data_IF_334202922129
#
_entry.id   IF_334202922129
#
_cell.length_a   1.000
_cell.length_b   1.000
_cell.length_c   1.000
_cell.angle_alpha   90.00
_cell.angle_beta   90.00
_cell.angle_gamma   90.00
#
_symmetry.space_group_name_H-M   'P 1'
#
loop_
_entity.id
_entity.type
_entity.pdbx_description
1 polymer ?
#
# COMPACT_ATOMS: atom_id res chain seq x y z
N UNK A 1 27.14 -7.64 12.01
CA UNK A 1 26.12 -8.06 10.54
C UNK A 1 24.64 -7.71 11.20
N UNK A 2 24.03 -6.55 11.90
CA UNK A 2 22.44 -6.57 11.74
C UNK A 2 21.33 -7.79 11.75
N UNK A 3 20.95 -8.44 12.53
CA UNK A 3 20.03 -9.63 11.95
C UNK A 3 19.17 -8.89 11.30
N UNK A 4 18.08 -10.05 10.55
CA UNK A 4 17.33 -9.44 9.77
C UNK A 4 15.74 -9.25 10.35
N UNK A 5 15.93 -10.09 11.54
CA UNK A 5 14.68 -9.34 13.24
C UNK A 5 14.98 -7.88 13.28
N UNK A 6 16.19 -7.34 13.70
CA UNK A 6 16.37 -6.31 13.73
C UNK A 6 15.93 -5.07 12.61
N UNK A 7 15.72 -5.34 11.50
CA UNK A 7 15.36 -4.46 10.34
C UNK A 7 13.71 -4.62 10.46
N UNK A 8 13.14 -5.60 10.93
CA UNK A 8 11.83 -5.39 10.72
C UNK A 8 11.00 -4.25 11.31
N UNK A 9 10.16 -3.99 10.34
CA UNK A 9 9.21 -2.79 10.32
C UNK A 9 8.39 -3.39 12.12
N UNK A 10 7.89 -2.29 12.71
CA UNK A 10 6.91 -2.99 14.03
C UNK A 10 5.45 -2.91 12.78
N UNK A 11 4.54 -4.50 13.70
CA UNK A 11 3.48 -4.55 12.69
C UNK A 11 2.13 -4.44 13.53
N UNK A 12 1.17 -3.01 12.92
CA UNK A 12 0.12 -3.13 13.77
C UNK A 12 -0.68 -4.03 13.57
N UNK A 13 -1.91 -4.45 14.61
CA UNK A 13 -2.95 -5.15 14.75
C UNK A 13 -3.91 -4.35 14.53
N UNK A 14 -4.20 -5.35 13.28
CA UNK A 14 -5.91 -4.38 12.65
C UNK A 14 -7.49 -5.94 13.06
N UNK A 15 -7.77 -5.19 13.92
CA UNK A 15 -8.88 -6.24 14.45
C UNK A 15 -9.66 -6.32 13.12
N UNK A 16 -10.21 -8.06 13.44
CA UNK A 16 -11.42 -8.30 12.42
C UNK A 16 -12.54 -7.14 12.75
N UNK A 17 -12.96 -6.90 11.91
CA UNK A 17 -14.33 -5.97 11.53
C UNK A 17 -14.81 -5.50 10.20
N UNK A 18 -15.88 -5.03 10.25
CA UNK A 18 -16.71 -4.24 9.04
C UNK A 18 -15.61 -3.10 8.35
N UNK A 19 -15.74 -3.42 7.24
CA UNK A 19 -15.06 -1.90 6.29
C UNK A 19 -16.88 -1.38 5.67
N UNK A 20 -16.41 -0.35 5.68
CA UNK A 20 -17.38 0.63 4.56
C UNK A 20 -16.41 0.51 3.27
N UNK A 21 -16.48 -0.34 2.88
CA UNK A 21 -15.57 -0.20 1.40
C UNK A 21 -16.14 0.79 0.11
N UNK A 22 -15.16 1.94 -0.20
CA UNK A 22 -15.71 2.28 -1.14
C UNK A 22 -15.86 4.05 -0.64
N UNK A 23 -15.98 4.79 -1.98
CA UNK A 23 -16.78 6.13 -1.81
C UNK A 23 -19.03 5.79 -2.12
N UNK A 24 -19.37 6.52 -1.11
CA UNK A 24 -20.84 6.43 -1.84
C UNK A 24 -21.18 7.18 -3.03
N UNK A 25 -22.37 6.55 -4.01
CA UNK A 25 -22.33 6.99 -4.86
C UNK A 25 -22.88 8.62 -5.14
N UNK A 26 -23.19 9.27 -4.09
CA UNK A 26 -24.02 10.33 -3.84
C UNK A 26 -22.67 11.81 -4.05
N UNK A 27 -21.37 11.10 -3.25
CA UNK A 27 -20.22 12.20 -2.88
C UNK A 27 -19.35 12.13 -4.23
N UNK A 28 -19.87 11.30 -5.39
CA UNK A 28 -18.99 10.97 -6.89
C UNK A 28 -18.86 12.68 -7.07
N UNK A 29 -19.83 13.43 -7.29
CA UNK A 29 -20.11 14.44 -7.94
C UNK A 29 -19.16 15.84 -7.25
N UNK A 30 -19.47 15.51 -5.80
CA UNK A 30 -18.45 16.66 -4.41
C UNK A 30 -16.98 16.20 -5.17
N UNK A 31 -16.48 14.88 -5.22
CA UNK A 31 -15.25 14.42 -6.12
C UNK A 31 -14.69 15.29 -7.16
N UNK A 32 -15.41 15.04 -8.05
CA UNK A 32 -15.48 15.75 -9.57
C UNK A 32 -15.07 17.14 -9.35
N UNK A 33 -15.80 17.91 -8.82
CA UNK A 33 -15.69 19.35 -7.96
C UNK A 33 -14.90 19.37 -7.54
N UNK A 34 -14.49 18.90 -6.42
CA UNK A 34 -13.39 19.39 -5.15
C UNK A 34 -12.02 19.00 -6.09
N UNK A 35 -11.34 18.18 -7.15
CA UNK A 35 -10.41 17.37 -7.49
C UNK A 35 -10.50 17.20 -8.83
N UNK A 36 -11.65 17.46 -9.43
CA UNK A 36 -11.16 17.32 -10.87
C UNK A 36 -11.37 16.12 -11.63
N UNK A 37 -11.96 16.27 -12.95
CA UNK A 37 -12.44 14.65 -13.49
C UNK A 37 -13.99 14.84 -13.93
N UNK A 38 -14.70 13.81 -13.98
CA UNK A 38 -15.82 13.67 -14.14
C UNK A 38 -16.58 13.17 -13.03
N UNK A 39 -17.63 12.48 -12.72
CA UNK A 39 -18.17 11.80 -11.59
C UNK A 39 -17.77 10.45 -12.17
N UNK A 40 -17.56 9.87 -13.33
CA UNK A 40 -16.91 8.66 -13.82
C UNK A 40 -15.47 7.98 -13.34
N UNK A 41 -14.58 9.31 -13.32
CA UNK A 41 -13.55 9.14 -13.18
C UNK A 41 -13.19 8.49 -11.54
N UNK A 42 -14.57 8.64 -10.74
CA UNK A 42 -14.37 7.91 -9.53
C UNK A 42 -15.31 6.47 -9.21
N UNK A 43 -15.93 6.38 -10.50
CA UNK A 43 -16.32 4.97 -10.81
C UNK A 43 -16.35 3.51 -9.99
N UNK A 44 -14.99 3.77 -10.45
CA UNK A 44 -14.04 2.73 -9.86
C UNK A 44 -13.48 2.58 -8.49
N UNK A 45 -14.09 3.13 -7.71
CA UNK A 45 -13.51 3.36 -6.08
C UNK A 45 -15.54 3.33 -5.16
N UNK A 46 -16.50 3.12 -6.42
CA UNK A 46 -17.98 3.07 -5.92
C UNK A 46 -18.51 1.67 -6.30
N UNK A 47 -19.73 1.69 -5.50
CA UNK A 47 -20.28 1.95 -4.26
C UNK A 47 -19.68 1.73 -3.33
N UNK A 48 -20.16 2.65 -2.17
CA UNK A 48 -19.72 1.88 -0.76
C UNK A 48 -20.84 0.91 -0.61
N UNK A 49 -19.90 -0.49 0.29
CA UNK A 49 -20.68 -1.32 0.52
C UNK A 49 -19.56 -2.17 1.94
N UNK A 50 -20.48 -3.04 2.87
CA UNK A 50 -19.92 -3.51 3.90
C UNK A 50 -18.82 -4.45 3.16
N UNK A 51 -17.81 -4.69 4.12
CA UNK A 51 -16.85 -6.07 3.43
C UNK A 51 -16.45 -6.40 4.83
N UNK A 52 -16.91 -7.35 5.21
CA UNK A 52 -15.99 -8.06 6.66
C UNK A 52 -14.66 -8.73 6.21
N UNK A 53 -13.98 -8.48 7.07
CA UNK A 53 -11.72 -8.42 7.05
C UNK A 53 -11.82 -8.97 8.40
N UNK A 54 -10.86 -10.23 8.23
CA UNK A 54 -10.26 -11.06 9.30
C UNK A 54 -9.08 -10.28 10.21
N UNK A 55 -9.05 -10.74 11.28
CA UNK A 55 -7.85 -9.93 11.59
C UNK A 55 -6.31 -10.09 11.30
N UNK A 56 -5.60 -9.13 10.82
CA UNK A 56 -4.62 -8.94 10.66
C UNK A 56 -3.03 -8.27 10.89
N UNK A 57 -1.93 -8.33 10.61
CA UNK A 57 -1.45 -7.55 10.83
C UNK A 57 -0.32 -6.79 9.79
N UNK A 58 -0.43 -5.45 9.92
CA UNK A 58 0.33 -4.70 8.54
C UNK A 58 1.35 -4.02 9.16
N UNK A 59 2.64 -4.00 8.71
CA UNK A 59 3.82 -3.33 8.85
C UNK A 59 3.59 -1.62 9.09
N UNK A 60 4.07 -1.21 10.10
CA UNK A 60 3.97 0.07 10.54
C UNK A 60 3.95 0.67 9.31
N UNK A 61 5.34 0.46 8.85
CA UNK A 61 5.42 1.71 7.10
C UNK A 61 6.02 0.36 6.23
N UNK A 62 5.82 0.94 4.69
CA UNK A 62 6.58 0.37 3.65
C UNK A 62 7.75 -0.35 4.21
N UNK A 63 8.15 -1.13 3.23
CA UNK A 63 9.49 -1.81 3.09
C UNK A 63 10.66 -1.30 2.97
N UNK A 64 11.22 -0.75 3.38
CA UNK A 64 12.71 -0.10 3.41
C UNK A 64 13.83 -0.53 2.57
N UNK A 65 14.74 0.46 1.94
CA UNK A 65 16.02 -0.31 1.20
C UNK A 65 16.60 -1.16 2.01
N UNK A 66 17.11 -0.72 3.48
CA UNK A 66 17.65 -1.44 4.62
C UNK A 66 17.22 -3.01 4.19
N UNK A 67 16.04 -3.38 4.57
CA UNK A 67 15.50 -4.51 4.71
C UNK A 67 15.61 -5.26 3.63
N UNK A 68 15.03 -4.39 2.27
CA UNK A 68 15.08 -5.10 1.01
C UNK A 68 16.91 -5.37 0.36
N UNK A 69 17.31 -4.70 0.89
CA UNK A 69 18.97 -4.92 0.60
C UNK A 69 19.15 -6.40 1.40
N UNK A 70 18.89 -6.91 1.83
CA UNK A 70 18.93 -8.25 2.37
C UNK A 70 18.22 -9.57 1.40
N UNK A 71 17.06 -9.11 0.74
CA UNK A 71 16.92 -10.16 -0.17
C UNK A 71 17.74 -10.17 -1.14
N UNK A 72 17.98 -8.61 -2.03
CA UNK A 72 18.87 -8.62 -2.84
C UNK A 72 20.49 -9.34 -3.07
N UNK A 73 20.82 -9.38 -1.83
CA UNK A 73 22.34 -9.95 -1.30
C UNK A 73 21.93 -11.89 -1.57
N UNK A 74 20.68 -11.87 -0.81
CA UNK A 74 20.74 -13.84 -0.82
C UNK A 74 20.11 -14.47 -2.32
N UNK A 75 19.56 -12.99 -2.43
CA UNK A 75 18.83 -13.91 -4.18
C UNK A 75 19.44 -13.32 -5.68
N UNK A 76 20.36 -12.86 -5.62
CA UNK A 76 21.51 -12.21 -6.48
C UNK A 76 20.60 -11.18 -7.65
N UNK A 77 18.94 -11.15 -7.46
CA UNK A 77 17.74 -10.30 -7.80
C UNK A 77 18.35 -8.83 -8.53
N UNK A 78 17.91 -8.42 -9.74
CA UNK A 78 18.45 -6.75 -9.63
C UNK A 78 18.27 -5.82 -8.82
N UNK A 79 18.71 -5.14 -8.21
CA UNK A 79 18.83 -4.02 -7.46
C UNK A 79 18.18 -2.75 -8.28
N UNK A 80 17.28 -2.00 -7.20
CA UNK A 80 16.55 -0.82 -7.58
C UNK A 80 17.60 0.09 -8.67
N UNK A 81 17.26 0.89 -9.50
CA UNK A 81 18.09 1.51 -10.47
C UNK A 81 18.33 2.51 -9.30
N UNK A 82 17.39 3.39 -8.89
CA UNK A 82 18.56 3.95 -7.84
C UNK A 82 19.45 4.56 -6.82
N UNK A 83 19.57 2.98 -6.64
CA UNK A 83 20.35 2.30 -5.70
C UNK A 83 22.01 2.64 -6.65
N UNK A 84 22.20 2.94 -8.01
CA UNK A 84 23.38 3.09 -8.86
C UNK A 84 24.41 1.71 -7.76
N UNK A 85 23.99 0.69 -7.97
CA UNK A 85 24.99 -0.71 -7.56
C UNK A 85 23.93 -1.68 -6.50
N UNK A 86 24.49 -2.62 -5.88
CA UNK A 86 24.06 -4.10 -5.41
C UNK A 86 23.22 -3.48 -4.04
N UNK A 87 23.67 -2.36 -3.85
CA UNK A 87 23.48 -1.96 -2.10
C UNK A 87 22.61 -0.65 -2.25
N UNK A 88 22.24 0.00 -1.53
CA UNK A 88 21.19 1.04 -1.40
C UNK A 88 22.59 1.80 -0.86
N UNK A 89 22.41 3.21 -1.31
CA UNK A 89 23.38 4.26 -0.43
C UNK A 89 23.09 4.64 0.90
N UNK A 90 23.61 5.15 1.68
CA UNK A 90 23.46 4.92 3.25
C UNK A 90 22.30 6.42 3.52
N UNK A 91 22.42 6.81 2.95
CA UNK A 91 21.03 8.07 2.84
C UNK A 91 19.85 7.32 2.52
N UNK A 92 19.66 6.59 2.10
CA UNK A 92 18.69 6.13 1.61
C UNK A 92 17.94 4.68 2.17
N UNK A 93 18.83 4.71 3.00
CA UNK A 93 18.58 3.26 3.91
C UNK A 93 17.27 3.14 4.68
N UNK A 94 16.70 4.57 5.09
CA UNK A 94 15.46 4.60 5.79
C UNK A 94 14.37 4.61 4.74
N UNK A 95 15.32 5.03 3.34
CA UNK A 95 13.68 4.97 2.77
C UNK A 95 12.81 3.79 2.02
N UNK A 96 11.91 4.24 1.45
CA UNK A 96 11.16 3.20 0.74
C UNK A 96 11.67 2.25 -0.39
N UNK A 97 11.38 1.40 -0.32
CA UNK A 97 12.14 0.64 -1.92
C UNK A 97 10.97 1.04 -2.63
N UNK A 98 11.26 1.08 -3.95
CA UNK A 98 10.45 1.40 -5.21
C UNK A 98 11.37 1.04 -6.07
N UNK A 99 10.33 1.09 -7.73
CA UNK A 99 11.26 0.27 -8.46
C UNK A 99 11.41 -1.27 -8.46
N UNK A 100 9.83 -1.66 -7.75
CA UNK A 100 9.64 -3.19 -7.04
C UNK A 100 8.50 -3.57 -8.38
N UNK A 101 8.54 -4.81 -8.51
CA UNK A 101 7.63 -5.41 -9.95
C UNK A 101 6.77 -5.94 -8.77
N UNK A 102 5.68 -6.67 -8.96
CA UNK A 102 4.51 -6.99 -8.15
C UNK A 102 5.24 -8.77 -7.64
N UNK A 103 5.65 -9.32 -8.58
CA UNK A 103 6.79 -10.84 -8.34
C UNK A 103 7.44 -10.74 -7.72
N UNK A 104 8.86 -9.65 -7.87
CA UNK A 104 9.66 -9.53 -6.57
C UNK A 104 8.98 -9.38 -5.77
N UNK A 105 7.75 -8.35 -5.32
CA UNK A 105 6.97 -7.79 -3.68
C UNK A 105 6.64 -8.93 -3.43
N UNK A 106 6.09 -10.01 -4.05
CA UNK A 106 5.64 -11.44 -3.77
C UNK A 106 6.58 -12.61 -3.06
N UNK A 107 7.71 -12.67 -3.87
CA UNK A 107 8.75 -13.15 -4.07
C UNK A 107 9.45 -12.63 -2.73
N UNK A 108 9.55 -11.68 -2.27
CA UNK A 108 10.50 -10.93 -0.96
C UNK A 108 9.78 -11.30 0.02
N UNK A 109 8.56 -11.14 -0.07
CA UNK A 109 7.23 -11.56 0.89
C UNK A 109 7.28 -13.03 1.45
N UNK A 110 7.76 -13.98 0.61
CA UNK A 110 7.89 -15.52 0.74
C UNK A 110 9.30 -16.38 1.34
N UNK A 111 10.39 -15.39 0.85
CA UNK A 111 11.42 -15.25 1.13
C UNK A 111 11.71 -14.54 2.45
N UNK A 112 11.08 -13.65 3.16
CA UNK A 112 11.35 -13.07 4.27
C UNK A 112 10.56 -13.50 5.20
N UNK A 113 9.57 -13.75 5.19
CA UNK A 113 8.52 -14.80 5.80
C UNK A 113 9.19 -16.25 6.00
N UNK A 114 9.83 -16.76 5.87
CA UNK A 114 10.63 -18.29 5.85
C UNK A 114 12.09 -17.54 6.64
N UNK A 115 12.48 -16.57 6.47
CA UNK A 115 13.59 -16.17 7.30
C UNK A 115 13.01 -15.74 9.16
N UNK A 116 12.11 -15.17 9.33
CA UNK A 116 11.35 -15.42 10.49
C UNK A 116 10.26 -15.77 10.55
N UNK A 117 9.97 -16.65 10.23
CA UNK A 117 8.63 -17.75 10.58
C UNK A 117 7.64 -17.08 10.26
N UNK A 118 7.27 -16.08 9.59
CA UNK A 118 6.06 -15.98 9.65
C UNK A 118 5.23 -15.60 8.00
N UNK A 119 3.91 -16.23 8.14
CA UNK A 119 3.48 -15.81 6.28
C UNK A 119 3.20 -14.43 6.06
N UNK A 120 4.33 -14.05 5.55
CA UNK A 120 4.52 -12.78 4.91
C UNK A 120 3.46 -12.89 3.73
N UNK A 121 3.13 -11.84 3.44
CA UNK A 121 2.43 -11.28 2.23
C UNK A 121 1.93 -9.56 1.89
N UNK A 122 1.55 -9.39 0.89
CA UNK A 122 1.20 -8.48 0.26
C UNK A 122 -0.17 -8.44 1.06
N UNK A 123 -0.73 -6.91 1.58
CA UNK A 123 -2.12 -6.96 1.97
C UNK A 123 -2.70 -6.95 0.60
N UNK A 124 -4.31 -7.44 0.68
CA UNK A 124 -5.37 -7.20 -0.26
C UNK A 124 -5.64 -5.57 -0.28
N UNK A 125 -6.47 -5.25 -1.01
CA UNK A 125 -6.59 -3.85 -1.58
C UNK A 125 -8.05 -3.56 -0.35
N UNK A 126 -9.00 -4.11 -0.02
CA UNK A 126 -9.55 -4.20 1.38
C UNK A 126 -8.49 -4.10 2.59
N UNK A 127 -7.94 -4.84 2.56
CA UNK A 127 -7.06 -4.61 4.05
C UNK A 127 -6.04 -3.39 4.12
N UNK A 128 -5.94 -2.85 3.23
CA UNK A 128 -5.01 -1.88 2.79
C UNK A 128 -5.89 -0.76 3.17
N UNK A 129 -7.29 -1.03 2.80
CA UNK A 129 -8.34 0.56 2.93
C UNK A 129 -8.66 0.12 4.29
N UNK A 130 -8.67 -0.86 5.04
CA UNK A 130 -9.38 -1.06 6.75
C UNK A 130 -8.11 -0.07 7.16
N UNK A 131 -6.72 -0.76 7.12
CA UNK A 131 -5.93 -0.36 7.82
C UNK A 131 -5.89 1.63 7.56
N UNK A 132 -5.93 1.97 6.25
CA UNK A 132 -6.25 3.43 6.18
C UNK A 132 -7.54 3.92 7.13
N UNK A 133 -8.22 3.47 6.52
CA UNK A 133 -9.60 4.64 7.34
C UNK A 133 -10.63 3.95 8.48
N UNK A 134 -10.35 3.04 9.10
CA UNK A 134 -10.51 2.43 10.17
C UNK A 134 -12.12 2.19 10.07
N UNK A 135 -12.79 1.98 11.25
CA UNK A 135 -14.48 1.39 11.08
C UNK A 135 -15.26 2.53 10.41
N UNK A 136 -14.96 3.84 10.28
CA UNK A 136 -15.86 5.27 9.66
C UNK A 136 -15.42 5.21 8.24
N UNK A 137 -16.15 6.33 7.68
CA UNK A 137 -15.79 6.86 6.39
C UNK A 137 -14.94 7.75 5.87
N UNK A 138 -13.61 7.87 6.61
CA UNK A 138 -12.53 9.21 6.46
C UNK A 138 -12.23 9.29 5.37
N UNK A 139 -12.05 10.21 4.52
CA UNK A 139 -10.98 10.30 3.29
C UNK A 139 -9.63 10.27 3.49
N UNK A 140 -9.50 10.43 4.71
CA UNK A 140 -7.71 9.97 4.85
C UNK A 140 -7.41 9.66 6.25
N UNK A 141 -5.97 9.15 6.32
CA UNK A 141 -5.71 8.27 7.21
C UNK A 141 -6.34 8.83 8.63
N UNK A 142 -5.96 9.95 8.62
CA UNK A 142 -6.67 11.48 9.79
C UNK A 142 -7.80 11.92 10.01
N UNK A 143 -8.35 11.95 9.01
CA UNK A 143 -9.58 12.53 8.78
C UNK A 143 -10.10 13.12 7.16
N UNK A 144 -11.17 13.78 7.14
CA UNK A 144 -11.77 14.37 6.27
C UNK A 144 -10.91 15.36 5.70
N UNK A 145 -10.42 16.18 6.37
CA UNK A 145 -9.73 17.64 5.74
C UNK A 145 -8.60 17.27 5.03
N UNK A 146 -8.48 18.04 3.96
CA UNK A 146 -7.28 17.60 3.11
C UNK A 146 -6.22 18.35 4.18
N UNK A 147 -4.83 18.19 4.33
CA UNK A 147 -3.67 18.36 5.09
C UNK A 147 -2.23 17.95 4.19
N UNK A 148 -1.96 18.94 2.92
CA UNK A 148 -0.39 18.92 2.73
C UNK A 148 0.33 18.60 3.64
N UNK A 149 0.49 19.27 4.97
CA UNK A 149 1.67 18.73 5.45
C UNK A 149 1.86 17.25 6.56
N UNK A 150 0.69 16.72 6.17
CA UNK A 150 0.35 15.24 6.91
C UNK A 150 1.03 14.07 6.02
N UNK A 151 1.33 14.49 4.49
CA UNK A 151 1.57 13.60 3.34
C UNK A 151 3.05 14.33 2.86
N UNK A 152 3.64 13.15 2.12
CA UNK A 152 4.45 13.48 0.92
C UNK A 152 3.82 13.27 -0.20
N UNK A 153 3.16 14.52 -0.43
CA UNK A 153 2.12 14.59 -2.57
C UNK A 153 3.26 15.70 -3.47
N UNK A 154 2.64 16.49 -4.51
CA UNK A 154 2.80 17.27 -4.93
C UNK A 154 3.24 18.38 -4.10
N UNK A 155 1.46 18.64 -3.74
CA UNK A 155 1.23 19.87 -2.96
C UNK A 155 2.29 20.39 -1.66
N UNK A 156 2.70 19.15 -1.07
CA UNK A 156 3.65 19.39 -0.48
C UNK A 156 5.03 19.86 -0.23
N UNK A 157 5.29 19.74 -1.66
CA UNK A 157 6.56 20.36 -2.34
C UNK A 157 8.06 20.14 -1.94
N UNK A 158 7.54 19.10 -1.50
CA UNK A 158 9.19 18.09 -1.17
C UNK A 158 9.98 17.86 -2.06
N UNK A 159 9.04 17.48 -3.16
CA UNK A 159 10.04 17.27 -4.45
C UNK A 159 11.29 16.01 -4.40
N UNK A 160 10.66 15.21 -4.04
CA UNK A 160 10.81 13.25 -3.55
C UNK A 160 10.53 13.19 -2.48
N UNK A 161 11.19 11.86 -2.65
CA UNK A 161 10.72 10.30 -1.54
C UNK A 161 11.00 11.38 0.05
N UNK A 162 9.97 10.43 0.78
CA UNK A 162 10.40 10.91 2.31
C UNK A 162 11.28 9.44 2.92
N UNK A 163 11.71 9.44 3.89
CA UNK A 163 12.38 8.46 5.00
C UNK A 163 10.73 7.82 5.70
N UNK A 164 10.81 6.66 5.56
CA UNK A 164 9.78 6.35 6.21
C UNK A 164 9.26 6.78 7.67
N UNK A 165 7.74 6.70 7.45
CA UNK A 165 7.66 7.81 8.98
C UNK A 165 7.49 8.63 9.34
N UNK A 166 7.98 9.72 8.09
CA UNK A 166 8.26 10.89 8.30
C UNK A 166 7.14 11.61 8.81
N UNK A 167 5.87 11.41 8.88
CA UNK A 167 4.38 11.75 9.13
C UNK A 167 3.78 10.83 10.57
N UNK A 168 4.18 10.89 11.45
CA UNK A 168 3.73 10.48 12.51
C UNK A 168 2.20 10.48 12.87
N UNK A 169 2.15 12.09 12.52
CA UNK A 169 0.89 12.64 13.27
C UNK A 169 -0.41 12.13 12.18
N UNK A 170 -0.05 11.73 11.15
CA UNK A 170 -0.90 11.54 10.04
C UNK A 170 -1.09 9.71 10.20
N UNK A 171 -0.53 8.91 11.06
CA UNK A 171 -1.33 7.80 11.58
C UNK A 171 -2.99 7.47 11.43
N UNK A 172 -3.01 6.18 10.74
CA UNK A 172 -4.38 5.78 10.54
C UNK A 172 -4.58 5.69 11.81
N UNK A 173 -6.42 4.95 12.56
CA UNK A 173 -6.66 4.51 13.67
C UNK A 173 -5.84 3.44 14.10
N UNK A 174 -4.97 2.79 13.38
CA UNK A 174 -4.74 1.67 13.83
C UNK A 174 -3.13 1.89 14.23
N UNK A 175 -2.29 3.07 14.15
CA UNK A 175 -1.45 3.74 14.03
C UNK A 175 -0.30 3.56 12.83
N UNK A 176 -0.66 2.73 11.78
CA UNK A 176 -0.02 2.95 10.71
C UNK A 176 0.38 3.95 9.82
N UNK A 177 1.58 4.24 9.66
CA UNK A 177 1.79 5.26 8.96
C UNK A 177 2.22 5.08 7.23
N UNK A 178 2.72 6.78 6.65
CA UNK A 178 2.46 6.41 5.29
C UNK A 178 1.39 5.87 4.31
N UNK A 179 0.03 5.95 5.00
CA UNK A 179 -1.01 5.39 4.00
C UNK A 179 -1.58 6.30 2.82
N UNK A 180 -0.91 7.83 3.04
CA UNK A 180 -1.28 8.44 2.54
C UNK A 180 0.09 9.43 1.62
N UNK A 181 0.16 9.38 0.18
CA UNK A 181 1.36 10.36 0.18
C UNK A 181 2.56 8.94 -0.08
N UNK A 182 3.66 9.90 -0.67
CA UNK A 182 5.32 9.14 -0.55
C UNK A 182 5.25 8.05 -1.97
N UNK A 183 4.76 7.08 -1.74
CA UNK A 183 4.83 5.46 -2.79
C UNK A 183 3.46 5.06 -2.85
N UNK A 184 3.10 4.52 -3.95
CA UNK A 184 1.95 3.74 -4.29
C UNK A 184 2.70 2.54 -3.57
N UNK A 185 1.21 1.79 -3.28
CA UNK A 185 2.13 0.69 -2.36
C UNK A 185 1.19 -0.61 -3.44
N UNK A 186 1.79 -1.47 -3.56
CA UNK A 186 1.34 -3.42 -4.11
C UNK A 186 0.51 -3.97 -2.99
N UNK A 187 -0.78 -3.82 -3.79
CA UNK A 187 -1.59 -5.07 -2.85
C UNK A 187 -1.55 -6.14 -3.44
N UNK A 188 -2.05 -7.58 -3.29
CA UNK A 188 -2.33 -9.07 -3.65
C UNK A 188 -3.73 -8.60 -4.68
N UNK A 189 -4.82 -7.73 -4.69
CA UNK A 189 -5.81 -7.78 -5.52
C UNK A 189 -5.45 -7.61 -7.17
N UNK A 190 -6.26 -8.41 -7.65
CA UNK A 190 -6.60 -8.29 -9.32
C UNK A 190 -7.31 -7.08 -9.25
N UNK A 191 -7.21 -6.40 -10.79
CA UNK A 191 -8.23 -5.40 -10.58
C UNK A 191 -9.50 -5.86 -11.30
N UNK A 192 -10.25 -6.20 -10.29
CA UNK A 192 -12.09 -6.34 -10.66
C UNK A 192 -12.64 -4.84 -10.66
N UNK A 193 -13.76 -5.38 -11.43
CA UNK A 193 -14.98 -4.19 -11.01
C UNK A 193 -15.83 -4.26 -9.50
N UNK A 194 -16.08 -3.20 -9.21
CA UNK A 194 -16.73 -2.65 -8.22
C UNK A 194 -18.13 -2.99 -7.98
N UNK A 195 -18.85 -3.44 -6.94
CA UNK A 195 -18.55 -3.48 -5.37
C UNK A 195 -17.03 -5.16 -5.50
N UNK A 196 -16.56 -4.40 -4.11
CA UNK A 196 -15.35 -5.53 -4.22
C UNK A 196 -16.04 -6.61 -3.42
N UNK A 197 -15.50 -8.02 -3.75
CA UNK A 197 -16.10 -9.19 -3.14
C UNK A 197 -14.63 -9.91 -3.17
N UNK A 198 -14.68 -10.63 -1.81
CA UNK A 198 -13.52 -11.13 -1.14
C UNK A 198 -13.57 -12.60 -2.11
N UNK A 199 -14.19 -13.35 -2.25
CA UNK A 199 -14.02 -14.85 -2.54
C UNK A 199 -14.43 -14.79 -4.23
N UNK A 200 -14.02 -14.04 -4.98
CA UNK A 200 -13.96 -14.04 -6.67
C UNK A 200 -13.01 -14.52 -6.92
N UNK A 201 -12.15 -14.29 -5.90
CA UNK A 201 -10.32 -14.77 -6.99
C UNK A 201 -9.51 -13.91 -7.12
N UNK A 202 -10.21 -12.60 -6.88
CA UNK A 202 -8.94 -11.93 -7.12
C UNK A 202 -7.69 -11.47 -6.42
N UNK A 203 -8.21 -12.40 -4.90
CA UNK A 203 -6.23 -12.47 -4.48
C UNK A 203 -5.55 -13.76 -4.37
N UNK A 204 -5.79 -14.01 -5.61
CA UNK A 204 -5.07 -15.58 -6.12
C UNK A 204 -3.68 -14.92 -6.80
N UNK A 205 -2.66 -15.79 -6.45
CA UNK A 205 -1.11 -15.88 -6.73
C UNK A 205 -0.90 -15.94 -8.19
N UNK A 206 -1.97 -16.75 -8.19
CA UNK A 206 -1.59 -17.43 -9.94
C UNK A 206 -1.78 -16.83 -11.06
N UNK A 207 -1.44 -16.71 -12.27
CA UNK A 207 -1.96 -15.92 -13.26
C UNK A 207 -3.17 -15.60 -13.64
N UNK A 208 -3.94 -14.30 -13.86
CA UNK A 208 -4.84 -14.52 -14.42
C UNK A 208 -4.74 -14.38 -15.99
N UNK A 209 -5.56 -14.90 -17.13
CA UNK A 209 -5.27 -14.41 -18.50
C UNK A 209 -4.42 -13.12 -18.57
N UNK A 210 -3.73 -13.22 -19.36
CA UNK A 210 -2.82 -12.10 -19.57
C UNK A 210 -3.20 -10.30 -19.51
N UNK A 211 -4.85 -10.26 -20.23
CA UNK A 211 -5.49 -9.20 -20.13
C UNK A 211 -6.09 -8.58 -18.76
N UNK A 212 -5.69 -9.57 -17.78
CA UNK A 212 -6.93 -9.40 -16.48
C UNK A 212 -5.59 -9.64 -15.06
N UNK A 213 -4.54 -9.51 -15.52
CA UNK A 213 -3.39 -9.64 -14.59
C UNK A 213 -3.36 -8.16 -14.00
N UNK A 214 -3.50 -6.98 -13.89
CA UNK A 214 -2.99 -5.99 -13.37
C UNK A 214 -3.60 -6.03 -11.90
N UNK A 215 -2.86 -5.17 -10.99
CA UNK A 215 -2.71 -5.47 -9.68
C UNK A 215 -3.25 -4.19 -9.35
N UNK A 216 -4.24 -4.13 -7.98
CA UNK A 216 -4.44 -2.81 -7.51
C UNK A 216 -3.16 -2.39 -6.59
N UNK A 217 -3.16 -1.13 -6.67
CA UNK A 217 -2.04 -0.26 -6.07
C UNK A 217 -2.93 0.80 -5.49
N UNK A 218 -2.34 1.43 -4.50
CA UNK A 218 -3.09 2.01 -3.28
C UNK A 218 -2.14 3.08 -2.58
N UNK A 219 -2.69 4.22 -2.04
CA UNK A 219 -1.99 5.34 -1.48
C UNK A 219 -1.46 6.72 -1.94
N UNK A 220 -1.31 6.15 -3.02
CA UNK A 220 -0.60 7.98 -3.88
C UNK A 220 0.85 8.59 -3.57
N UNK A 221 1.20 9.40 -4.49
CA UNK A 221 2.51 8.94 -4.59
C UNK A 221 2.95 10.47 -4.34
N UNK A 222 4.26 10.79 -4.00
CA UNK A 222 4.84 12.39 -3.67
C UNK A 222 4.75 13.41 -5.24
N UNK A 223 4.63 12.54 -6.45
CA UNK A 223 4.71 13.38 -7.90
C UNK A 223 3.40 13.66 -8.03
N UNK A 224 1.70 12.78 -7.13
CA UNK A 224 0.88 13.04 -7.40
C UNK A 224 0.47 13.95 -6.81
N UNK A 225 -1.09 14.86 -7.28
CA UNK A 225 -1.76 15.91 -6.44
C UNK A 225 -2.40 14.63 -5.34
N UNK A 226 -3.01 15.24 -3.67
CA UNK A 226 -3.57 15.05 -3.02
C UNK A 226 -4.87 14.24 -2.96
N UNK A 227 -5.53 13.98 -4.09
CA UNK A 227 -6.36 13.79 -4.20
C UNK A 227 -6.10 12.08 -4.76
N UNK A 228 -5.26 11.64 -5.34
CA UNK A 228 -4.17 10.22 -5.05
C UNK A 228 -4.11 9.38 -3.75
N UNK A 229 -4.25 10.46 -2.75
CA UNK A 229 -3.84 9.89 -1.54
C UNK A 229 -4.81 9.77 -0.48
N UNK A 230 -6.18 9.65 -0.90
CA UNK A 230 -7.47 9.36 -0.35
C UNK A 230 -7.56 7.94 -0.19
N UNK A 231 -8.51 7.40 1.10
CA UNK A 231 -8.55 6.42 1.22
C UNK A 231 -8.85 5.35 0.47
N UNK A 232 -9.35 5.75 -0.46
CA UNK A 232 -10.80 4.85 -1.18
C UNK A 232 -9.83 5.21 -2.60
N UNK A 233 -8.95 5.92 -3.57
CA UNK A 233 -8.11 5.78 -4.31
C UNK A 233 -7.64 4.73 -5.29
N UNK A 234 -8.19 3.99 -6.08
CA UNK A 234 -7.58 3.13 -6.84
C UNK A 234 -6.50 3.42 -7.83
N UNK A 235 -5.61 2.57 -7.89
CA UNK A 235 -5.08 2.62 -9.62
C UNK A 235 -4.47 1.23 -9.45
N UNK A 236 -3.50 0.86 -10.54
CA UNK A 236 -3.80 -0.80 -11.18
C UNK A 236 -2.27 -0.23 -12.47
N UNK A 237 -1.48 -1.34 -11.93
CA UNK A 237 -0.51 -1.46 -13.49
C UNK A 237 -0.52 -3.13 -13.73
N UNK A 238 0.11 -3.61 -14.50
CA UNK A 238 0.42 -4.90 -15.23
C UNK A 238 1.67 -5.31 -13.92
N UNK A 239 1.66 -6.72 -13.49
CA UNK A 239 2.53 -6.89 -12.10
C UNK A 239 4.09 -7.42 -12.30
N UNK A 240 4.25 -6.92 -13.98
CA UNK A 240 5.49 -6.89 -14.51
C UNK A 240 6.24 -5.48 -14.66
N UNK A 241 5.45 -4.46 -14.21
CA UNK A 241 5.81 -3.34 -14.23
C UNK A 241 6.65 -2.41 -13.26
N UNK A 242 7.50 -1.99 -12.87
CA UNK A 242 7.92 -1.13 -11.67
C UNK A 242 7.79 0.00 -11.95
N UNK A 243 8.10 1.33 -10.88
CA UNK A 243 8.14 2.67 -11.51
C UNK A 243 9.02 3.30 -9.85
N UNK A 244 9.96 4.48 -9.93
CA UNK A 244 10.26 5.23 -9.29
C UNK A 244 9.42 5.55 -8.03
N UNK A 245 8.33 4.80 -8.02
CA UNK A 245 7.01 5.81 -7.42
C UNK A 245 6.34 4.57 -6.39
N UNK A 246 6.47 3.54 -6.57
CA UNK A 246 5.71 2.27 -6.59
C UNK A 246 6.98 1.20 -5.53
N UNK A 247 6.14 1.29 -4.47
CA UNK A 247 6.98 -0.16 -3.53
C UNK A 247 5.85 -0.84 -2.81
N UNK A 248 5.71 -1.29 -1.86
CA UNK A 248 4.86 -2.38 -1.11
C UNK A 248 5.18 -2.25 0.27
N UNK A 249 4.18 -3.13 1.13
CA UNK A 249 4.23 -3.03 2.08
C UNK A 249 3.62 -4.66 2.77
N UNK A 250 4.00 -5.00 3.88
CA UNK A 250 3.78 -6.35 4.71
C UNK A 250 2.97 -6.65 5.62
N UNK A 251 2.20 -7.95 5.06
CA UNK A 251 0.80 -7.92 5.91
C UNK A 251 1.66 -9.77 6.34
N UNK A 252 0.17 -9.84 7.08
CA UNK A 252 0.50 -11.36 7.95
C UNK A 252 -0.93 -11.31 8.28
N UNK A 253 -1.90 -12.79 8.32
CA UNK A 253 -3.20 -13.01 8.99
C UNK A 253 -2.60 -13.12 10.65
N UNK A 254 -3.53 -12.81 11.64
CA UNK A 254 -3.46 -12.70 12.80
C UNK A 254 -3.75 -13.99 13.08
N UNK A 255 -4.22 -15.16 14.12
CA UNK A 255 -4.59 -16.59 14.64
C UNK A 255 -5.66 -15.95 14.75
N UNK A 256 -7.12 -16.81 14.00
CA UNK A 256 -8.35 -16.42 14.98
C UNK A 256 -8.62 -16.48 16.06
N UNK A 257 -8.78 -15.74 16.99
CA UNK A 257 -9.21 -15.36 18.26
C UNK A 257 -10.55 -16.42 18.23
N UNK A 258 -10.26 -17.22 18.90
CA UNK A 258 -11.48 -18.74 19.31
C UNK A 258 -12.17 -17.61 19.93
#
# INVERSE_FOLDING_TARGET
MKQIRDLLPYFCSIPRGILQMGTPNEQLSDLARRFGGTRESYAEEAPQHPVEIDAFALAQVPVTNELYAQWIKHSGQRAPIVWHGSQPPAELAAYPVVDVTWDEAVAFCGWLGGEVGLALRLPSEAEWERAARGDDTRIYPWGDDFDPTLMNIKESMRGGLAPVGSYPQAASPFGVYDLAGNIWEWTNSLQKSYPYVADDGREALQPAPEADRRRIMRGGCWGNPGHFARNTCRFRLPPERSTHLLGFRLAYNLPKSD
#
